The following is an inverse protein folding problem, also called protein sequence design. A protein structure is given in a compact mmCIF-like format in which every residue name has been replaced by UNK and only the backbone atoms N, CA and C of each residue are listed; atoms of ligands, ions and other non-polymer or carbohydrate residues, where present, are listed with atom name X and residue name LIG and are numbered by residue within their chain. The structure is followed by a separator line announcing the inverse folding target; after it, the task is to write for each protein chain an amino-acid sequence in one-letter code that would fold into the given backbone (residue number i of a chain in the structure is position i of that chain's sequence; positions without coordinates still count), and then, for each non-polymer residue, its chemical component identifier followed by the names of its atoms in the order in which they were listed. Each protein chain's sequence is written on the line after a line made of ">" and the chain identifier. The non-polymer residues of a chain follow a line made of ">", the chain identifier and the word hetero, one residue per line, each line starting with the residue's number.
data_IF_220796872374
#
_entry.id   IF_220796872374
#
_cell.length_a   1.000
_cell.length_b   1.000
_cell.length_c   1.000
_cell.angle_alpha   90.00
_cell.angle_beta   90.00
_cell.angle_gamma   90.00
#
_symmetry.space_group_name_H-M   'P 1'
#
loop_
_entity.id
_entity.type
_entity.pdbx_description
1 polymer ?
#
# COMPACT_ATOMS: atom_id res chain seq x y z
N UNK A 1 6.80 15.84 -33.92
CA UNK A 1 5.71 14.98 -34.01
C UNK A 1 5.51 13.89 -33.47
N UNK A 2 6.46 13.13 -33.14
CA UNK A 2 6.87 11.68 -32.23
C UNK A 2 5.80 12.33 -30.70
N UNK A 3 6.48 13.71 -30.27
CA UNK A 3 5.74 13.70 -28.77
C UNK A 3 4.34 14.30 -29.16
N UNK A 4 3.39 15.15 -30.23
CA UNK A 4 2.36 15.16 -30.41
C UNK A 4 1.43 13.54 -30.33
N UNK A 5 2.03 12.78 -31.06
CA UNK A 5 1.44 11.26 -30.92
C UNK A 5 1.62 10.75 -29.86
N UNK A 6 2.43 11.18 -28.82
CA UNK A 6 2.47 10.30 -27.53
C UNK A 6 1.77 11.26 -26.67
N UNK A 7 1.10 12.55 -27.42
CA UNK A 7 0.00 13.13 -26.26
C UNK A 7 -1.30 12.93 -26.91
N UNK A 8 -1.24 12.15 -28.00
CA UNK A 8 -2.59 11.87 -28.82
C UNK A 8 -3.27 10.72 -27.61
N UNK A 9 -4.37 10.88 -26.73
CA UNK A 9 -4.55 10.15 -26.04
C UNK A 9 -4.59 10.30 -24.16
N UNK A 10 -3.75 11.31 -24.50
CA UNK A 10 -3.13 11.41 -23.22
C UNK A 10 -3.61 12.98 -22.00
N UNK A 11 -4.17 13.47 -23.22
CA UNK A 11 -4.80 15.03 -22.68
C UNK A 11 -6.06 14.72 -21.50
N UNK A 12 -6.86 13.36 -22.00
CA UNK A 12 -8.03 13.19 -20.64
C UNK A 12 -7.60 12.87 -19.51
N UNK A 13 -6.31 12.13 -19.46
CA UNK A 13 -5.76 11.62 -18.21
C UNK A 13 -4.77 12.35 -17.86
N UNK A 14 -4.23 13.70 -18.31
CA UNK A 14 -3.56 14.98 -17.80
C UNK A 14 -4.88 15.81 -17.20
N UNK A 15 -5.72 16.15 -17.59
CA UNK A 15 -7.12 16.39 -17.62
C UNK A 15 -7.63 15.88 -16.13
N UNK A 16 -7.69 14.74 -16.20
CA UNK A 16 -8.51 14.05 -15.41
C UNK A 16 -7.15 14.36 -13.78
N UNK A 17 -5.97 14.06 -14.11
CA UNK A 17 -4.78 14.15 -13.16
C UNK A 17 -5.16 15.95 -12.52
N UNK A 18 -4.44 16.63 -13.66
CA UNK A 18 -5.12 17.67 -12.90
C UNK A 18 -5.90 18.09 -12.21
N UNK A 19 -7.14 18.11 -12.25
CA UNK A 19 -8.35 18.11 -11.72
C UNK A 19 -8.43 17.56 -10.20
N UNK A 20 -7.88 16.64 -10.38
CA UNK A 20 -7.37 15.35 -9.23
C UNK A 20 -6.49 15.81 -7.83
N UNK A 21 -5.53 16.53 -8.85
CA UNK A 21 -4.01 17.22 -7.89
C UNK A 21 -4.87 18.20 -7.35
N UNK A 22 -6.02 18.98 -7.33
CA UNK A 22 -6.48 20.17 -7.27
C UNK A 22 -7.56 19.85 -5.53
N UNK A 23 -8.24 18.62 -6.32
CA UNK A 23 -9.04 18.39 -5.19
C UNK A 23 -8.22 17.71 -3.60
N UNK A 24 -6.85 17.13 -4.12
CA UNK A 24 -6.03 16.83 -3.29
C UNK A 24 -5.16 17.51 -2.55
N UNK A 25 -4.78 18.88 -3.40
CA UNK A 25 -4.00 20.00 -2.72
C UNK A 25 -5.30 20.65 -1.43
N UNK A 26 -6.52 20.85 -1.97
CA UNK A 26 -7.40 20.99 -1.32
C UNK A 26 -7.70 20.67 -0.29
N UNK A 27 -7.80 19.20 -0.01
CA UNK A 27 -7.92 17.81 1.08
C UNK A 27 -6.95 18.43 2.33
N UNK A 28 -5.53 18.16 1.27
CA UNK A 28 -4.53 18.61 2.34
C UNK A 28 -4.46 20.05 2.86
N UNK A 29 -4.68 21.06 2.49
CA UNK A 29 -4.49 22.48 3.04
C UNK A 29 -6.03 22.47 4.33
N UNK A 30 -6.61 21.79 3.83
CA UNK A 30 -8.00 21.51 5.22
C UNK A 30 -7.23 20.80 6.45
N UNK A 31 -6.63 19.85 5.96
CA UNK A 31 -6.26 18.79 7.10
C UNK A 31 -5.24 19.24 7.60
N UNK A 32 -4.38 20.17 7.00
CA UNK A 32 -3.08 20.93 7.76
C UNK A 32 -3.74 22.02 8.32
N UNK A 33 -4.73 23.08 7.79
CA UNK A 33 -5.43 24.13 9.15
C UNK A 33 -5.95 24.02 10.05
N UNK A 34 -6.58 22.41 10.40
CA UNK A 34 -7.12 22.07 11.38
C UNK A 34 -6.33 21.46 12.27
N UNK A 35 -5.14 20.41 11.71
CA UNK A 35 -3.52 20.08 12.79
C UNK A 35 -2.94 21.58 13.73
N UNK A 36 -2.97 22.39 12.78
CA UNK A 36 -2.28 23.89 13.41
C UNK A 36 -3.40 24.71 14.29
N UNK A 37 -3.91 24.63 14.18
CA UNK A 37 -5.57 25.28 14.93
C UNK A 37 -5.81 24.41 15.81
N UNK A 38 -5.58 23.07 16.57
CA UNK A 38 -5.62 22.49 17.60
C UNK A 38 -4.50 22.71 18.76
N UNK A 39 -3.49 23.10 17.79
CA UNK A 39 -2.02 23.49 18.68
C UNK A 39 -2.31 24.78 19.53
N UNK A 40 -3.02 25.53 18.87
CA UNK A 40 -2.46 27.23 19.37
C UNK A 40 -4.13 27.04 20.80
N UNK A 41 -4.94 26.73 20.50
CA UNK A 41 -6.06 26.55 21.35
C UNK A 41 -5.84 25.27 22.94
N UNK A 42 -5.13 25.99 23.44
CA UNK A 42 -4.82 25.17 24.67
C UNK A 42 -5.87 25.31 25.76
N UNK A 43 -7.26 24.78 25.92
CA UNK A 43 -8.26 24.89 27.14
C UNK A 43 -9.03 24.08 27.29
N UNK A 44 -9.11 23.17 27.82
CA UNK A 44 -10.15 22.14 28.29
C UNK A 44 -11.42 22.83 28.21
N UNK A 45 -12.49 22.12 27.52
CA UNK A 45 -13.91 22.10 27.41
C UNK A 45 -14.36 20.99 26.95
N UNK A 46 -14.92 19.79 27.93
CA UNK A 46 -15.30 18.39 27.99
C UNK A 46 -17.20 18.66 27.47
N UNK A 47 -17.12 19.20 26.45
CA UNK A 47 -18.25 19.44 25.52
C UNK A 47 -18.25 18.58 24.30
N UNK A 48 -18.81 17.44 24.42
CA UNK A 48 -19.01 17.01 23.30
C UNK A 48 -19.49 17.67 22.07
N UNK A 49 -18.85 18.38 21.21
CA UNK A 49 -19.41 18.84 19.56
C UNK A 49 -19.80 18.18 19.00
N UNK A 50 -20.94 18.56 18.00
CA UNK A 50 -21.00 17.71 17.06
C UNK A 50 -20.42 17.81 15.79
N UNK A 51 -19.43 18.11 15.74
CA UNK A 51 -18.77 18.15 15.12
C UNK A 51 -17.23 16.64 14.39
N UNK A 52 -17.53 15.72 15.07
CA UNK A 52 -16.99 14.25 15.01
C UNK A 52 -17.43 13.61 13.27
N UNK A 53 -18.25 14.19 12.31
CA UNK A 53 -18.58 13.96 11.40
C UNK A 53 -17.75 14.64 10.12
N UNK A 54 -16.40 15.20 10.89
CA UNK A 54 -15.83 15.98 9.88
C UNK A 54 -14.51 15.34 9.58
N UNK A 55 -14.17 14.43 10.67
CA UNK A 55 -12.79 13.10 10.21
C UNK A 55 -13.09 12.23 9.46
N UNK A 56 -14.80 11.88 9.37
CA UNK A 56 -14.80 10.72 8.55
C UNK A 56 -15.21 11.30 7.22
N UNK A 57 -15.81 11.96 6.55
CA UNK A 57 -16.15 12.81 5.47
C UNK A 57 -14.88 12.79 4.63
N UNK A 58 -13.95 13.71 5.36
CA UNK A 58 -12.53 13.64 4.90
C UNK A 58 -11.49 12.25 4.72
N UNK A 59 -11.45 11.62 5.28
CA UNK A 59 -10.91 10.46 5.26
C UNK A 59 -12.17 9.67 4.06
N UNK A 60 -12.82 9.58 3.99
CA UNK A 60 -13.81 8.91 3.25
C UNK A 60 -13.34 9.41 1.53
N UNK A 61 -13.38 10.80 1.71
CA UNK A 61 -12.45 11.81 0.82
C UNK A 61 -11.21 11.69 0.09
N UNK A 62 -10.15 11.06 1.08
CA UNK A 62 -8.88 10.26 0.67
C UNK A 62 -9.27 9.09 0.43
N UNK A 63 -9.93 8.29 0.71
CA UNK A 63 -10.50 7.23 -0.04
C UNK A 63 -10.81 6.87 -1.49
N UNK A 64 -11.71 7.69 -1.92
CA UNK A 64 -12.57 8.31 -2.72
C UNK A 64 -11.63 9.16 -3.80
N UNK A 65 -10.95 9.77 -3.87
CA UNK A 65 -9.12 10.15 -4.33
C UNK A 65 -8.57 8.66 -4.46
N UNK A 66 -7.61 7.68 -3.62
CA UNK A 66 -7.00 6.97 -3.90
C UNK A 66 -7.16 5.81 -5.18
N UNK A 67 -9.09 5.71 -5.14
CA UNK A 67 -9.66 4.76 -5.74
C UNK A 67 -9.82 5.71 -7.25
N UNK A 68 -9.93 7.05 -7.69
CA UNK A 68 -10.06 7.69 -8.61
C UNK A 68 -8.64 7.65 -9.20
N UNK A 69 -7.31 7.60 -8.71
CA UNK A 69 -6.23 7.55 -9.47
C UNK A 69 -5.36 5.99 -9.29
N UNK A 70 -6.54 5.11 -8.80
CA UNK A 70 -6.00 3.82 -9.38
C UNK A 70 -7.00 3.71 -10.93
N UNK A 71 -7.66 4.00 -11.01
CA UNK A 71 -8.81 4.16 -12.11
C UNK A 71 -8.08 5.03 -13.14
N UNK A 72 -7.27 6.15 -13.16
CA UNK A 72 -6.60 6.57 -13.74
C UNK A 72 -5.37 6.05 -14.69
N UNK A 73 -4.68 5.54 -13.64
CA UNK A 73 -3.54 4.17 -13.44
C UNK A 73 -4.16 3.53 -14.46
N UNK A 74 -5.08 2.40 -14.23
CA UNK A 74 -5.73 1.51 -15.38
C UNK A 74 -6.24 2.51 -16.86
N UNK A 75 -6.55 3.25 -16.86
CA UNK A 75 -6.46 3.75 -17.96
C UNK A 75 -5.55 4.22 -19.02
N UNK A 76 -4.40 4.77 -17.76
CA UNK A 76 -3.23 5.17 -18.61
C UNK A 76 -2.38 3.63 -19.16
N UNK A 77 -2.21 2.59 -18.26
CA UNK A 77 -2.22 1.08 -18.43
C UNK A 77 -2.74 1.02 -19.87
N UNK A 78 -4.40 0.83 -19.88
CA UNK A 78 -4.59 0.47 -20.98
C UNK A 78 -4.35 1.22 -22.52
N UNK A 79 -4.46 2.55 -22.47
CA UNK A 79 -3.75 3.32 -23.75
C UNK A 79 -2.34 2.84 -24.17
N UNK A 80 -1.27 2.99 -22.60
CA UNK A 80 -0.13 2.79 -23.05
C UNK A 80 0.28 1.64 -23.64
N UNK A 81 -0.47 0.30 -23.09
CA UNK A 81 -0.22 -1.18 -23.98
C UNK A 81 -1.24 -1.52 -24.74
N UNK A 82 -2.18 -0.46 -25.38
CA UNK A 82 -3.07 -1.30 -25.99
C UNK A 82 -3.01 -2.55 -27.21
N UNK A 83 -1.59 -2.01 -27.86
CA UNK A 83 -0.62 -3.39 -28.76
C UNK A 83 -1.13 -4.62 -28.27
N UNK A 84 -0.34 -4.62 -27.05
CA UNK A 84 -0.28 -6.12 -26.13
C UNK A 84 -1.76 -6.66 -25.24
N UNK A 85 -2.38 -5.79 -25.71
CA UNK A 85 -4.02 -6.36 -25.28
C UNK A 85 -4.87 -6.54 -26.11
N UNK A 86 -4.58 -6.20 -27.44
CA UNK A 86 -5.47 -6.65 -28.82
C UNK A 86 -5.30 -8.14 -28.89
N UNK A 87 -6.58 -8.72 -29.00
CA UNK A 87 -6.67 -10.33 -28.99
C UNK A 87 -6.31 -11.03 -27.28
N UNK A 88 -7.19 -10.31 -26.20
CA UNK A 88 -7.20 -10.77 -25.11
C UNK A 88 -8.63 -10.57 -24.96
N UNK A 89 -9.15 -11.62 -24.75
CA UNK A 89 -10.77 -11.87 -24.11
C UNK A 89 -10.61 -11.39 -22.40
N UNK A 90 -11.39 -10.68 -22.17
CA UNK A 90 -11.73 -10.59 -20.75
C UNK A 90 -11.70 -11.84 -19.70
N UNK A 91 -12.45 -12.98 -20.65
CA UNK A 91 -12.74 -14.30 -20.34
C UNK A 91 -11.61 -15.32 -20.39
N UNK A 92 -10.46 -15.10 -20.10
CA UNK A 92 -8.81 -14.99 -20.19
C UNK A 92 -8.95 -15.26 -18.82
N UNK A 93 -8.52 -16.77 -17.99
CA UNK A 93 -8.29 -16.94 -16.69
C UNK A 93 -7.56 -16.34 -16.17
N UNK A 94 -6.64 -15.98 -16.63
CA UNK A 94 -5.46 -14.88 -16.10
C UNK A 94 -5.90 -13.77 -15.95
N UNK A 95 -6.67 -12.93 -16.38
CA UNK A 95 -7.72 -11.56 -16.28
C UNK A 95 -8.27 -11.64 -14.54
N UNK A 96 -8.99 -13.03 -14.48
CA UNK A 96 -9.86 -13.68 -13.04
C UNK A 96 -8.63 -14.02 -11.90
N UNK A 97 -7.80 -14.59 -11.72
CA UNK A 97 -7.05 -14.93 -11.36
C UNK A 97 -5.95 -13.51 -10.51
N UNK A 98 -5.51 -12.43 -11.68
CA UNK A 98 -4.96 -11.37 -11.48
C UNK A 98 -5.88 -10.27 -11.15
N UNK A 99 -7.33 -10.39 -10.80
CA UNK A 99 -8.84 -9.29 -10.57
C UNK A 99 -8.63 -9.68 -8.96
N UNK A 100 -8.70 -11.15 -8.69
CA UNK A 100 -9.00 -11.82 -7.61
C UNK A 100 -7.23 -10.99 -6.91
N UNK A 101 -6.18 -11.76 -7.19
CA UNK A 101 -4.84 -11.48 -6.37
C UNK A 101 -5.04 -9.60 -6.31
N UNK A 102 -5.09 -8.74 -7.11
CA UNK A 102 -5.91 -7.70 -6.79
C UNK A 102 -6.43 -6.66 -5.68
N UNK A 103 -7.25 -7.26 -5.68
CA UNK A 103 -8.45 -7.40 -4.25
C UNK A 103 -7.71 -7.69 -3.30
N UNK A 104 -7.16 -9.08 -3.21
CA UNK A 104 -6.96 -9.22 -2.01
C UNK A 104 -5.38 -8.86 -1.17
N UNK A 105 -4.67 -8.34 -1.94
CA UNK A 105 -3.18 -8.23 -1.89
C UNK A 105 -3.28 -6.81 -1.34
N UNK A 106 -4.15 -5.80 -1.02
CA UNK A 106 -3.96 -4.49 -0.18
C UNK A 106 -4.36 -4.85 1.33
N UNK A 107 -5.45 -5.87 1.48
CA UNK A 107 -6.09 -6.12 3.11
C UNK A 107 -4.57 -7.21 3.65
N UNK A 108 -3.81 -8.23 2.62
CA UNK A 108 -3.08 -8.79 2.97
C UNK A 108 -1.62 -8.27 3.55
N UNK A 109 -1.11 -6.92 2.76
CA UNK A 109 -0.48 -6.08 2.82
C UNK A 109 -0.40 -4.92 4.20
N UNK A 110 -1.87 -4.79 4.10
CA UNK A 110 -2.25 -3.78 5.67
C UNK A 110 -2.13 -5.13 6.88
N UNK A 111 -2.41 -6.01 6.85
CA UNK A 111 -2.16 -6.72 8.11
C UNK A 111 -0.60 -7.04 7.81
N UNK A 112 0.48 -7.43 7.14
CA UNK A 112 1.48 -7.25 7.58
C UNK A 112 2.08 -6.36 8.20
N UNK A 113 1.70 -4.82 7.64
CA UNK A 113 2.44 -3.57 8.08
C UNK A 113 1.63 -3.41 9.45
N UNK A 114 0.43 -3.52 9.59
CA UNK A 114 -0.54 -3.60 10.99
C UNK A 114 -0.25 -4.13 12.02
N UNK A 115 1.19 -5.19 12.35
CA UNK A 115 1.13 -5.84 13.19
C UNK A 115 0.71 -6.56 14.32
N UNK A 116 0.12 -8.18 13.79
CA UNK A 116 -0.76 -8.76 14.18
C UNK A 116 -0.16 -9.07 15.63
N UNK A 117 -0.86 -8.64 16.82
CA UNK A 117 -0.78 -8.57 18.35
C UNK A 117 -1.18 -9.73 18.45
N UNK A 118 -0.37 -10.84 18.02
CA UNK A 118 -0.63 -12.03 18.22
C UNK A 118 0.26 -13.38 18.54
N UNK A 119 1.86 -13.57 18.13
CA UNK A 119 3.09 -13.73 17.84
C UNK A 119 4.29 -13.58 18.18
N UNK A 120 4.26 -11.98 18.38
CA UNK A 120 5.71 -11.65 18.21
C UNK A 120 5.46 -10.85 19.35
N UNK A 121 6.21 -10.77 20.46
CA UNK A 121 6.26 -9.46 21.54
C UNK A 121 7.31 -8.40 20.69
N UNK A 122 7.76 -8.52 19.41
CA UNK A 122 8.25 -7.63 18.98
C UNK A 122 8.07 -6.05 18.64
N UNK A 123 7.70 -5.54 19.72
CA UNK A 123 7.30 -3.93 20.22
C UNK A 123 8.06 -3.11 19.81
N UNK A 124 9.37 -3.46 18.87
CA UNK A 124 10.37 -2.47 18.79
C UNK A 124 10.77 -1.65 17.62
N UNK A 125 10.77 -0.59 17.21
CA UNK A 125 11.92 0.03 16.01
C UNK A 125 11.88 -0.75 15.08
N UNK A 126 12.63 -1.75 15.31
CA UNK A 126 13.43 -2.36 14.13
C UNK A 126 12.44 -3.43 13.40
N UNK A 127 11.69 -4.17 14.26
CA UNK A 127 10.43 -4.72 13.86
C UNK A 127 9.27 -3.96 13.00
N UNK A 128 9.55 -2.69 13.33
CA UNK A 128 8.48 -2.22 11.99
C UNK A 128 9.17 -1.68 11.06
N UNK A 129 10.37 -1.56 11.07
CA UNK A 129 10.90 -1.22 9.77
C UNK A 129 10.99 -2.58 8.71
N UNK A 130 11.48 -3.55 9.73
CA UNK A 130 11.47 -4.94 8.58
C UNK A 130 9.99 -5.27 8.51
N UNK A 131 8.94 -5.13 9.06
CA UNK A 131 7.50 -5.15 8.85
C UNK A 131 7.36 -4.59 7.66
N UNK A 132 7.58 -2.69 7.67
CA UNK A 132 7.54 -2.15 6.45
C UNK A 132 8.25 -2.47 5.20
N UNK A 133 9.35 -2.64 5.67
CA UNK A 133 10.23 -3.57 4.24
C UNK A 133 9.85 -4.73 3.67
N UNK A 134 9.20 -5.68 4.58
CA UNK A 134 8.54 -6.83 3.58
C UNK A 134 7.10 -6.38 3.20
N UNK A 135 6.52 -5.48 3.58
CA UNK A 135 5.11 -4.91 3.13
C UNK A 135 5.46 -4.20 1.49
N UNK A 136 6.50 -3.52 1.83
CA UNK A 136 7.04 -2.92 0.45
C UNK A 136 7.79 -3.91 -1.14
N UNK A 137 8.63 -5.09 -0.44
CA UNK A 137 8.96 -5.95 -1.23
C UNK A 137 7.93 -6.87 -1.31
N UNK A 138 6.58 -6.96 -0.75
CA UNK A 138 5.66 -7.58 -1.23
C UNK A 138 4.55 -6.75 -2.16
N UNK A 139 4.73 -5.71 -1.85
CA UNK A 139 4.10 -4.70 -3.10
C UNK A 139 4.19 -4.67 -3.90
N UNK A 140 5.77 -4.63 -4.29
CA UNK A 140 6.36 -4.37 -5.51
C UNK A 140 6.43 -5.67 -6.20
N UNK A 141 6.86 -6.79 -5.56
CA UNK A 141 7.35 -7.99 -5.71
C UNK A 141 6.06 -9.28 -6.15
N UNK A 142 5.53 -8.73 -5.86
CA UNK A 142 3.80 -9.33 -6.64
C UNK A 142 3.41 -9.36 -7.55
N UNK A 143 3.38 -7.63 -7.37
CA UNK A 143 2.73 -7.26 -8.95
C UNK A 143 3.49 -7.38 -10.42
N UNK A 144 5.12 -7.08 -9.92
CA UNK A 144 5.68 -7.38 -11.03
C UNK A 144 6.00 -9.03 -11.62
N UNK A 145 5.84 -9.55 -10.20
CA UNK A 145 5.69 -11.24 -10.66
C UNK A 145 5.01 -11.69 -11.47
N UNK A 146 3.37 -11.23 -11.23
CA UNK A 146 2.17 -11.30 -12.09
C UNK A 146 2.59 -11.19 -13.39
N UNK A 147 3.23 -9.68 -13.42
CA UNK A 147 3.47 -9.19 -15.07
C UNK A 147 4.47 -10.28 -15.59
N UNK A 148 5.94 -10.65 -15.22
CA UNK A 148 6.50 -11.31 -15.87
C UNK A 148 5.95 -12.58 -15.90
N UNK A 149 4.86 -13.64 -15.39
CA UNK A 149 4.35 -14.49 -15.70
C UNK A 149 3.32 -14.66 -16.68
N UNK A 150 2.32 -13.58 -16.31
CA UNK A 150 0.97 -13.67 -17.38
C UNK A 150 0.86 -12.35 -18.30
N UNK A 151 2.40 -11.62 -18.41
CA UNK A 151 2.12 -10.74 -19.56
C UNK A 151 1.58 -9.45 -18.85
N UNK A 152 1.01 -8.21 -20.13
CA UNK A 152 0.51 -7.06 -19.49
C UNK A 152 -1.04 -7.18 -19.27
N UNK A 153 -1.69 -8.35 -19.79
CA UNK A 153 -2.96 -9.04 -19.39
C UNK A 153 -3.46 -9.04 -18.12
N UNK A 154 -2.43 -9.39 -17.00
CA UNK A 154 -2.56 -9.74 -15.69
C UNK A 154 -3.09 -8.18 -15.23
N UNK A 155 -2.27 -7.14 -15.69
CA UNK A 155 -2.02 -5.89 -14.93
C UNK A 155 -3.73 -5.49 -15.32
N UNK A 156 -4.25 -5.34 -16.89
CA UNK A 156 -5.49 -5.01 -16.23
C UNK A 156 -6.46 -5.79 -14.93
N UNK A 157 -6.29 -6.72 -15.00
CA UNK A 157 -7.01 -7.78 -14.01
C UNK A 157 -6.57 -6.82 -12.52
N UNK A 158 -5.72 -7.16 -12.39
CA UNK A 158 -4.73 -6.97 -11.35
C UNK A 158 -5.10 -5.19 -10.71
N UNK A 159 -5.10 -4.08 -11.80
CA UNK A 159 -5.63 -2.64 -11.49
C UNK A 159 -6.82 -2.52 -11.06
N UNK A 160 -8.24 -3.65 -11.80
CA UNK A 160 -9.42 -3.36 -11.40
C UNK A 160 -9.33 -3.97 -10.46
N UNK A 161 -8.95 -5.31 -9.68
CA UNK A 161 -8.89 -5.84 -8.54
C UNK A 161 -8.31 -4.87 -7.53
N UNK A 162 -7.62 -4.09 -7.43
CA UNK A 162 -6.90 -3.08 -7.01
C UNK A 162 -7.71 -1.94 -6.48
N UNK A 163 -8.63 -1.34 -7.34
CA UNK A 163 -9.56 -0.48 -7.43
C UNK A 163 -10.80 -1.14 -6.75
N UNK A 164 -11.20 -2.46 -6.27
CA UNK A 164 -12.07 -3.08 -6.09
C UNK A 164 -11.70 -3.05 -4.64
N UNK A 165 -10.67 -3.36 -4.22
CA UNK A 165 -10.09 -3.24 -3.13
C UNK A 165 -10.30 -2.06 -2.47
N UNK A 166 -9.95 -1.38 -2.80
CA UNK A 166 -10.04 0.60 -2.59
C UNK A 166 -10.93 1.01 -2.49
N UNK A 167 -12.60 0.74 -2.81
CA UNK A 167 -13.82 1.38 -3.01
C UNK A 167 -14.31 -0.18 -2.23
N UNK A 168 -13.91 -1.13 -2.23
CA UNK A 168 -14.99 -1.81 -1.07
C UNK A 168 -14.61 -1.79 0.73
N UNK A 169 -13.54 -1.28 0.78
CA UNK A 169 -13.35 -0.50 2.37
C UNK A 169 -14.23 0.97 2.32
N UNK A 170 -14.88 1.64 1.60
CA UNK A 170 -16.07 2.44 1.97
C UNK A 170 -17.32 1.44 2.13
N UNK A 171 -17.69 0.13 1.36
CA UNK A 171 -18.86 -0.13 1.79
C UNK A 171 -18.76 -1.07 2.91
N UNK A 172 -17.20 -1.76 3.65
CA UNK A 172 -17.59 -1.80 4.70
C UNK A 172 -16.94 -1.02 5.98
N UNK A 173 -16.73 -0.01 5.36
CA UNK A 173 -16.41 1.18 6.28
C UNK A 173 -17.77 2.31 6.55
N UNK A 174 -19.19 2.10 5.94
CA UNK A 174 -20.21 2.75 5.92
C UNK A 174 -21.15 2.34 7.18
N UNK A 175 -21.04 1.51 7.24
CA UNK A 175 -21.60 0.32 8.83
C UNK A 175 -21.56 0.48 10.26
N UNK A 176 -20.49 1.06 10.42
CA UNK A 176 -20.16 1.04 11.97
C UNK A 176 -19.09 2.14 12.44
N UNK A 177 -19.59 2.70 13.38
CA UNK A 177 -19.18 3.90 14.35
C UNK A 177 -17.22 3.63 15.12
N UNK A 178 -16.99 3.01 14.25
CA UNK A 178 -15.86 2.60 15.00
C UNK A 178 -14.15 3.00 14.27
N UNK A 179 -13.62 4.12 14.65
CA UNK A 179 -12.44 4.95 14.86
C UNK A 179 -10.80 3.74 14.31
N UNK A 180 -11.19 2.36 14.52
CA UNK A 180 -10.10 1.39 13.92
C UNK A 180 -10.11 0.90 12.73
N UNK A 181 -11.87 0.67 12.55
CA UNK A 181 -12.48 0.25 11.04
C UNK A 181 -11.93 1.50 10.29
N UNK A 182 -11.64 2.42 10.25
CA UNK A 182 -11.54 3.95 9.74
C UNK A 182 -9.89 3.82 8.60
N UNK A 183 -8.92 3.53 10.19
CA UNK A 183 -7.60 3.39 9.71
C UNK A 183 -7.45 1.86 8.96
N UNK A 184 -7.60 1.54 9.58
CA UNK A 184 -7.85 -0.58 8.63
C UNK A 184 -8.26 0.23 7.19
N UNK A 185 -9.44 0.64 6.65
CA UNK A 185 -9.58 0.78 5.60
C UNK A 185 -8.85 1.73 4.37
N UNK A 186 -8.70 2.73 5.26
CA UNK A 186 -7.28 4.08 4.19
C UNK A 186 -6.37 2.99 4.19
N UNK A 187 -5.82 2.72 5.12
CA UNK A 187 -4.47 1.57 5.08
C UNK A 187 -4.47 0.68 3.81
N UNK A 188 -5.16 -0.11 3.48
CA UNK A 188 -5.98 -0.77 2.74
C UNK A 188 -5.80 -0.18 1.16
N UNK A 189 -6.70 1.17 1.36
CA UNK A 189 -6.53 2.00 0.01
C UNK A 189 -5.25 2.56 -0.18
N UNK A 190 -4.06 3.25 0.43
CA UNK A 190 -2.49 3.17 0.69
C UNK A 190 -2.14 2.34 -0.11
N UNK A 191 -2.37 1.01 0.19
CA UNK A 191 -1.35 -0.36 -0.16
C UNK A 191 -1.76 -0.57 -1.41
N UNK A 192 -3.16 -0.56 -2.10
CA UNK A 192 -3.67 -0.34 -2.82
C UNK A 192 -3.01 0.11 -4.03
N UNK A 193 -2.81 1.72 -3.73
CA UNK A 193 -2.05 2.61 -4.70
C UNK A 193 -1.02 2.37 -4.47
N UNK A 194 -0.04 2.01 -3.69
CA UNK A 194 1.33 2.01 -4.07
C UNK A 194 1.63 1.12 -4.97
N UNK A 195 0.86 -0.43 -4.80
CA UNK A 195 0.86 -1.80 -5.70
C UNK A 195 0.72 -0.77 -6.96
N UNK A 196 -0.70 0.21 -7.05
CA UNK A 196 -1.03 0.30 -8.34
C UNK A 196 0.05 1.26 -9.31
N UNK A 197 0.69 1.94 -8.31
CA UNK A 197 2.05 2.71 -9.13
C UNK A 197 3.37 2.04 -8.79
N UNK A 198 3.81 1.01 -8.47
CA UNK A 198 4.60 -0.15 -8.59
C UNK A 198 4.61 -0.86 -9.83
N UNK A 199 2.91 -1.66 -10.10
CA UNK A 199 2.40 -2.16 -11.44
C UNK A 199 2.89 -1.38 -12.62
N UNK A 200 2.53 -0.06 -12.58
CA UNK A 200 2.39 0.99 -13.48
C UNK A 200 3.86 1.20 -14.13
N UNK A 201 4.89 1.56 -12.98
CA UNK A 201 6.27 1.77 -13.17
C UNK A 201 7.02 0.93 -13.28
N UNK A 202 7.06 -0.48 -13.19
CA UNK A 202 7.26 -1.69 -13.36
C UNK A 202 7.26 -2.67 -14.58
N UNK A 203 5.96 -2.08 -15.58
CA UNK A 203 5.17 -2.40 -16.31
C UNK A 203 6.26 -2.46 -17.54
N UNK A 204 6.82 -1.39 -17.95
CA UNK A 204 8.04 -0.87 -18.82
C UNK A 204 9.30 -2.09 -18.83
N UNK A 205 9.59 -2.64 -18.11
CA UNK A 205 10.69 -3.36 -17.71
C UNK A 205 9.85 -4.94 -17.69
N UNK A 206 9.14 -5.19 -17.11
CA UNK A 206 8.41 -6.59 -16.80
C UNK A 206 7.92 -7.12 -18.25
N UNK A 207 7.24 -5.97 -18.68
CA UNK A 207 6.43 -7.03 -19.92
C UNK A 207 7.51 -7.31 -20.93
N UNK A 208 8.68 -7.10 -21.39
CA UNK A 208 9.58 -7.63 -22.05
C UNK A 208 9.93 -9.09 -21.61
N UNK A 209 10.36 -8.93 -20.10
CA UNK A 209 10.67 -10.53 -19.49
C UNK A 209 8.95 -11.51 -19.41
N UNK A 210 8.75 -10.96 -20.04
CA UNK A 210 7.29 -11.81 -19.99
C UNK A 210 7.59 -12.80 -21.00
N UNK A 211 8.06 -13.03 -22.13
CA UNK A 211 8.82 -13.49 -23.22
C UNK A 211 9.88 -14.59 -23.20
N UNK A 212 10.19 -14.70 -21.96
CA UNK A 212 11.49 -15.55 -21.19
C UNK A 212 10.56 -16.36 -21.49
N UNK A 213 11.84 -17.89 -21.47
CA UNK A 213 11.48 -19.29 -21.96
C UNK A 213 11.06 -19.70 -20.06
N UNK A 214 10.24 -20.37 -20.37
CA UNK A 214 10.07 -21.22 -18.87
C UNK A 214 10.83 -21.61 -17.82
N UNK A 215 11.82 -21.69 -18.12
CA UNK A 215 13.06 -21.91 -17.01
C UNK A 215 13.44 -20.95 -16.36
N UNK A 216 13.54 -19.86 -17.12
CA UNK A 216 14.29 -18.29 -16.77
C UNK A 216 13.14 -17.87 -15.97
N UNK A 217 11.74 -17.90 -16.02
CA UNK A 217 10.89 -17.25 -15.29
C UNK A 217 10.68 -18.06 -14.29
N UNK A 218 10.90 -19.51 -14.32
CA UNK A 218 11.16 -20.05 -12.40
C UNK A 218 12.40 -19.91 -12.02
N UNK A 219 13.57 -19.40 -12.52
CA UNK A 219 14.59 -18.99 -11.89
C UNK A 219 14.00 -17.67 -11.18
N UNK A 220 13.73 -16.74 -12.25
CA UNK A 220 13.57 -15.61 -11.42
C UNK A 220 12.62 -15.74 -10.24
N UNK A 221 11.78 -16.28 -10.35
CA UNK A 221 10.20 -16.64 -9.06
C UNK A 221 10.87 -17.41 -7.93
N UNK A 222 11.57 -18.29 -8.32
CA UNK A 222 12.79 -18.81 -7.16
C UNK A 222 13.81 -17.81 -6.74
N UNK A 223 14.09 -16.84 -7.27
CA UNK A 223 15.00 -15.79 -7.23
C UNK A 223 14.65 -15.07 -5.98
N UNK A 224 13.49 -14.19 -6.59
CA UNK A 224 12.40 -13.48 -5.55
C UNK A 224 11.48 -14.40 -4.30
N UNK A 225 11.23 -15.73 -4.83
CA UNK A 225 10.90 -15.88 -3.16
C UNK A 225 12.33 -15.94 -2.41
N UNK A 226 13.30 -16.31 -2.82
CA UNK A 226 14.01 -16.89 -1.66
C UNK A 226 14.87 -15.03 -1.24
N UNK A 227 14.57 -14.49 -1.99
CA UNK A 227 14.62 -12.99 -1.69
C UNK A 227 13.79 -12.66 -0.12
N UNK A 228 12.65 -12.99 -0.48
CA UNK A 228 11.65 -12.11 0.53
C UNK A 228 11.71 -13.08 1.70
N UNK A 229 11.98 -14.58 1.44
CA UNK A 229 12.80 -15.11 2.45
C UNK A 229 13.62 -14.80 3.46
N UNK A 230 14.85 -14.59 2.73
CA UNK A 230 16.13 -14.02 3.02
C UNK A 230 15.79 -12.58 3.44
N UNK A 231 14.71 -11.49 3.40
CA UNK A 231 14.56 -10.43 4.01
C UNK A 231 13.76 -10.71 5.51
N UNK A 232 12.85 -11.72 5.27
CA UNK A 232 12.32 -11.85 6.70
C UNK A 232 13.57 -12.91 7.31
N UNK A 233 14.18 -13.63 7.13
CA UNK A 233 15.21 -14.36 8.20
C UNK A 233 16.27 -13.00 8.60
N UNK A 234 16.34 -12.43 8.17
CA UNK A 234 17.45 -10.80 8.48
C UNK A 234 17.05 -10.18 8.93
N UNK A 235 15.71 -9.99 8.68
CA UNK A 235 14.97 -9.34 9.83
C UNK A 235 14.70 -10.08 11.64
N UNK A 236 14.31 -11.63 11.37
CA UNK A 236 14.20 -12.26 12.53
C UNK A 236 15.35 -11.98 13.62
N UNK A 237 16.32 -12.37 12.91
CA UNK A 237 18.08 -12.09 13.26
C UNK A 237 18.39 -10.47 14.07
N UNK A 238 17.93 -9.39 13.26
CA UNK A 238 18.31 -8.13 13.37
C UNK A 238 17.59 -7.88 14.67
N UNK A 239 16.34 -8.40 14.85
CA UNK A 239 15.32 -8.14 16.19
C UNK A 239 15.76 -8.98 17.26
N UNK A 240 16.12 -9.83 17.25
CA UNK A 240 16.91 -10.79 18.28
C UNK A 240 17.85 -9.78 19.01
N UNK A 241 19.00 -9.58 18.03
CA UNK A 241 20.16 -8.90 18.06
C UNK A 241 19.55 -8.19 19.01
N UNK A 242 18.96 -6.73 18.36
CA UNK A 242 18.34 -5.56 19.30
C UNK A 242 17.99 -5.62 20.40
N UNK A 243 16.71 -7.19 20.55
CA UNK A 243 16.73 -7.41 21.96
C UNK A 243 17.64 -7.87 23.04
N UNK A 244 18.60 -8.67 22.59
CA UNK A 244 19.54 -8.81 23.38
C UNK A 244 20.58 -7.41 24.12
N UNK A 245 20.50 -6.70 23.30
CA UNK A 245 21.58 -5.13 23.33
C UNK A 245 20.55 -4.71 24.40
N UNK A 246 19.52 -4.28 24.22
CA UNK A 246 17.92 -4.10 25.36
C UNK A 246 18.42 -4.38 26.76
N UNK A 247 18.54 -5.80 26.61
CA UNK A 247 18.76 -6.39 28.01
C UNK A 247 19.78 -6.34 28.98
N UNK A 248 20.61 -6.26 27.72
CA UNK A 248 22.08 -5.77 29.00
C UNK A 248 22.33 -4.22 29.60
N UNK A 249 21.67 -3.57 28.74
CA UNK A 249 21.40 -2.35 29.04
C UNK A 249 20.69 -2.09 30.24
N UNK A 250 19.34 -2.55 29.92
CA UNK A 250 18.44 -2.25 31.73
C UNK A 250 19.34 -2.89 32.61
N UNK A 251 20.03 -4.40 32.65
CA UNK A 251 20.60 -4.95 33.72
C UNK A 251 21.89 -4.34 34.43
N UNK A 252 21.93 -3.31 34.23
CA UNK A 252 23.01 -2.09 34.78
C UNK A 252 22.54 -0.99 35.89
N UNK A 253 21.05 -1.23 35.81
CA UNK A 253 20.57 0.00 36.85
C UNK A 253 19.50 -0.28 37.77
N UNK A 254 20.00 -1.13 39.17
CA UNK A 254 19.42 -1.24 40.15
C UNK A 254 20.48 -1.48 41.01
N UNK A 255 21.24 -0.33 41.62
CA UNK A 255 21.61 -0.92 42.71
C UNK A 255 20.72 -0.85 43.75
N UNK A 256 20.36 -1.73 44.45
CA UNK A 256 19.26 -1.99 45.57
C UNK A 256 19.58 -1.24 46.67
N UNK A 257 18.73 -0.09 47.00
CA UNK A 257 19.59 0.56 48.22
C UNK A 257 18.33 0.16 49.50
N UNK A 258 19.21 -0.86 49.78
CA UNK A 258 18.65 -2.14 50.63
C UNK A 258 20.29 -1.80 51.49
N UNK A 259 20.54 -0.99 52.40
CA UNK A 259 21.02 -1.69 53.89
C UNK A 259 21.71 -0.93 54.32
N UNK A 260 21.42 0.30 54.53
CA UNK A 260 22.24 1.34 55.45
C UNK A 260 21.22 1.75 56.23
N UNK A 261 21.37 0.52 57.38
CA UNK A 261 20.74 1.13 58.94
C UNK A 261 20.42 -0.02 59.66
N UNK A 262 21.60 -0.65 60.16
CA UNK A 262 21.53 -1.44 61.45
C UNK A 262 22.53 -1.65 62.06
#
# INVERSE_FOLDING_TARGET
>A
IAAFYLLIGYGVGVMLLAAWLVAGVVLADRMWRRTAGDVDTGAGDAGARPDDAGPAIEETLVRLLLFGLILLLYRLFTSRYQDNLSGAALTDHFALFSFLAGAMLPGLLARAGAGTGGVTHMGGPAAQVIRFAVAVVLAAGVPAAMLVLWGARSAVGLLAGLAVAAAATEITGAGGAHPAAGRAALRISIMAMLCAVVLTQTAGYAIPLSTLTRAEKTRMLTALAAGVVAVMVLGDIASRIASWTRRKGQGAIHPSPEGAER
#
